data_IF_516564524025
#
_entry.id   IF_516564524025
#
_cell.length_a   1.000
_cell.length_b   1.000
_cell.length_c   1.000
_cell.angle_alpha   90.00
_cell.angle_beta   90.00
_cell.angle_gamma   90.00
#
_symmetry.space_group_name_H-M   'P 1'
#
loop_
_entity.id
_entity.type
_entity.pdbx_description
1 polymer ?
#
# COMPACT_ATOMS: atom_id res chain seq x y z
N UNK A 1 -64.30 -18.05 38.71
CA UNK A 1 -64.07 -17.89 37.26
C UNK A 1 -62.79 -17.09 36.99
N UNK A 2 -61.59 -17.71 36.33
CA UNK A 2 -60.55 -17.06 35.29
C UNK A 2 -60.04 -15.68 36.14
N UNK A 3 -58.88 -16.44 36.55
CA UNK A 3 -57.20 -16.17 35.98
C UNK A 3 -56.71 -14.64 35.77
N UNK A 4 -55.76 -14.18 36.26
CA UNK A 4 -54.53 -13.88 36.00
C UNK A 4 -54.14 -12.76 35.34
N UNK A 5 -53.16 -11.56 35.30
CA UNK A 5 -51.84 -12.05 35.74
C UNK A 5 -51.03 -10.36 35.68
N UNK A 6 -50.36 -10.37 36.13
CA UNK A 6 -48.62 -9.72 36.39
C UNK A 6 -48.87 -8.21 35.95
N UNK A 7 -47.89 -7.28 36.15
CA UNK A 7 -46.48 -7.41 37.24
C UNK A 7 -45.79 -6.04 37.41
N UNK A 8 -45.17 -6.52 38.56
CA UNK A 8 -44.36 -5.12 38.72
C UNK A 8 -43.34 -4.87 37.81
N UNK A 9 -42.65 -3.60 38.13
CA UNK A 9 -41.70 -2.51 37.32
C UNK A 9 -40.80 -1.81 39.16
N UNK A 10 -40.02 -1.80 38.95
CA UNK A 10 -39.02 -0.74 39.67
C UNK A 10 -38.27 -1.59 41.18
N UNK A 11 -37.64 -2.04 40.84
CA UNK A 11 -36.35 -1.98 42.28
C UNK A 11 -35.02 -1.46 41.87
N UNK A 12 -34.87 -0.44 42.31
CA UNK A 12 -33.44 -0.08 43.16
C UNK A 12 -31.92 -0.31 42.94
N UNK A 13 -31.73 0.82 42.58
CA UNK A 13 -29.95 0.96 42.71
C UNK A 13 -29.04 -0.37 42.55
N UNK A 14 -28.23 0.65 41.64
CA UNK A 14 -26.73 0.52 42.11
C UNK A 14 -26.25 1.47 41.15
N UNK A 15 -25.16 2.30 42.00
CA UNK A 15 -24.20 3.17 41.39
C UNK A 15 -22.99 1.82 41.22
N UNK A 16 -22.60 1.99 40.37
CA UNK A 16 -21.03 0.64 39.69
C UNK A 16 -20.39 2.01 39.73
N UNK A 17 -19.02 2.56 40.02
CA UNK A 17 -18.18 3.24 40.78
C UNK A 17 -17.18 2.56 39.52
N UNK A 18 -17.19 3.54 38.22
CA UNK A 18 -16.20 3.26 37.27
C UNK A 18 -14.35 3.62 37.79
N UNK A 19 -14.18 3.19 38.10
CA UNK A 19 -12.62 3.27 38.34
C UNK A 19 -12.12 4.06 37.21
N UNK A 20 -11.41 5.48 37.35
CA UNK A 20 -10.30 6.18 36.26
C UNK A 20 -8.96 4.92 35.74
N UNK A 21 -9.15 4.73 34.50
CA UNK A 21 -7.99 4.55 34.00
C UNK A 21 -7.63 5.34 32.50
N UNK A 22 -7.17 5.83 32.49
CA UNK A 22 -6.77 7.03 31.72
C UNK A 22 -5.50 6.18 30.58
N UNK A 23 -6.48 5.94 29.77
CA UNK A 23 -4.97 5.54 28.36
C UNK A 23 -4.61 6.52 27.52
N UNK A 24 -3.38 6.56 28.07
CA UNK A 24 -2.25 7.84 27.80
C UNK A 24 -2.11 6.84 25.97
N UNK A 25 -2.68 6.91 25.15
CA UNK A 25 -1.81 7.00 23.89
C UNK A 25 -0.62 7.68 23.59
N UNK A 26 0.45 7.87 23.77
CA UNK A 26 1.36 8.85 23.32
C UNK A 26 1.45 8.45 21.74
N UNK A 27 0.93 9.14 20.95
CA UNK A 27 0.84 9.80 19.36
C UNK A 27 2.23 10.28 19.03
N UNK A 28 3.69 8.95 19.03
CA UNK A 28 4.87 9.12 18.58
C UNK A 28 4.22 9.86 16.89
N UNK A 29 4.10 10.94 16.44
CA UNK A 29 4.54 11.61 15.20
C UNK A 29 5.63 11.41 14.67
N UNK A 30 5.55 10.41 13.97
CA UNK A 30 7.19 10.47 13.44
C UNK A 30 6.85 11.64 12.21
N UNK A 31 7.64 12.26 11.75
CA UNK A 31 7.66 13.33 10.81
C UNK A 31 8.22 12.75 9.57
N UNK A 32 8.39 12.11 8.56
CA UNK A 32 8.74 11.41 7.87
C UNK A 32 8.80 13.07 6.73
N UNK A 33 9.99 13.14 6.30
CA UNK A 33 10.68 14.53 5.65
C UNK A 33 10.99 13.30 4.08
N UNK A 34 10.25 13.50 3.45
CA UNK A 34 9.76 13.25 2.21
C UNK A 34 11.42 13.75 1.65
N UNK A 35 12.44 14.14 1.52
CA UNK A 35 13.79 14.54 0.63
C UNK A 35 13.59 13.74 -0.37
N UNK A 36 12.76 14.15 -1.78
CA UNK A 36 13.17 14.11 -3.31
C UNK A 36 14.88 13.93 -3.78
N UNK A 37 15.29 12.73 -3.50
CA UNK A 37 16.65 13.11 -3.87
C UNK A 37 17.01 12.46 -5.38
N UNK A 38 17.74 13.12 -6.52
CA UNK A 38 17.88 12.50 -7.43
C UNK A 38 18.45 11.01 -7.18
N UNK A 39 17.79 9.72 -8.20
CA UNK A 39 17.85 8.85 -7.70
C UNK A 39 18.99 8.62 -9.13
N UNK A 40 20.50 8.52 -8.29
CA UNK A 40 21.43 7.72 -8.70
C UNK A 40 22.34 6.44 -8.34
N UNK A 41 21.45 5.44 -8.70
CA UNK A 41 21.84 4.06 -8.19
C UNK A 41 21.59 2.88 -9.67
N UNK A 42 22.66 2.65 -9.87
CA UNK A 42 23.43 1.80 -11.34
C UNK A 42 22.31 0.65 -11.71
N UNK A 43 21.02 0.25 -10.69
CA UNK A 43 20.41 -0.72 -11.03
C UNK A 43 19.09 -0.07 -11.49
N UNK A 44 18.63 -0.51 -12.89
CA UNK A 44 17.24 -0.22 -13.37
C UNK A 44 16.11 -0.86 -12.33
N UNK A 45 15.32 -0.29 -11.50
CA UNK A 45 14.54 -0.54 -10.52
C UNK A 45 13.25 -1.09 -11.55
N UNK A 46 12.96 -2.44 -11.06
CA UNK A 46 11.45 -3.31 -11.87
C UNK A 46 12.35 -3.96 -12.92
N UNK A 47 13.67 -4.31 -12.84
CA UNK A 47 14.32 -4.92 -13.80
C UNK A 47 13.87 -4.74 -15.23
N UNK A 48 13.60 -3.93 -15.90
CA UNK A 48 12.72 -3.09 -16.75
C UNK A 48 14.14 -2.36 -17.61
N UNK A 49 13.86 -2.07 -18.80
CA UNK A 49 14.58 -1.05 -19.53
C UNK A 49 14.61 0.54 -19.16
N UNK A 50 15.29 1.32 -19.36
CA UNK A 50 15.27 2.57 -18.90
C UNK A 50 13.94 3.26 -18.55
N UNK A 51 13.67 3.45 -17.23
CA UNK A 51 12.26 5.06 -16.83
C UNK A 51 12.75 5.93 -17.37
N UNK A 52 11.64 6.33 -18.89
CA UNK A 52 11.68 7.57 -19.13
C UNK A 52 12.03 8.82 -18.42
N UNK A 53 12.44 9.60 -18.88
CA UNK A 53 13.01 11.15 -17.29
C UNK A 53 11.62 11.58 -17.20
N UNK A 54 10.30 11.62 -17.96
CA UNK A 54 9.43 11.75 -17.50
C UNK A 54 8.51 10.53 -17.88
N UNK A 55 7.08 10.03 -16.81
CA UNK A 55 6.03 8.96 -16.78
C UNK A 55 5.16 9.91 -16.91
N UNK A 56 3.82 10.20 -16.97
CA UNK A 56 2.84 10.91 -17.02
C UNK A 56 2.22 10.44 -15.51
N UNK A 57 2.16 9.60 -15.15
CA UNK A 57 1.78 8.40 -13.82
C UNK A 57 2.68 8.77 -12.93
N UNK A 58 2.41 9.71 -12.03
CA UNK A 58 3.36 9.64 -10.98
C UNK A 58 2.85 9.01 -9.39
N UNK A 59 3.76 8.24 -9.41
CA UNK A 59 3.36 7.04 -8.24
C UNK A 59 4.21 6.94 -6.91
N UNK A 60 3.56 7.49 -6.31
CA UNK A 60 4.30 7.79 -4.10
C UNK A 60 3.86 6.90 -3.81
N UNK A 61 4.74 5.96 -3.22
CA UNK A 61 4.18 4.90 -1.92
C UNK A 61 4.73 5.98 -0.35
N UNK A 62 3.46 5.26 0.24
CA UNK A 62 3.51 5.73 1.49
C UNK A 62 3.83 4.65 2.65
N UNK A 63 4.63 4.61 3.49
CA UNK A 63 4.91 3.42 4.58
C UNK A 63 4.66 4.11 5.78
N UNK A 64 3.36 3.02 6.32
CA UNK A 64 3.49 3.08 7.57
C UNK A 64 3.86 1.93 8.89
N UNK A 65 4.21 2.29 9.66
CA UNK A 65 5.29 1.22 10.86
C UNK A 65 4.47 1.21 12.07
N UNK A 66 3.93 0.31 12.41
CA UNK A 66 3.15 0.17 13.45
C UNK A 66 3.42 -0.44 14.67
N UNK A 67 4.15 -0.45 15.62
CA UNK A 67 5.33 -1.79 16.40
C UNK A 67 5.64 -2.64 15.25
N UNK A 68 5.74 -3.87 14.60
CA UNK A 68 6.48 -4.65 13.89
C UNK A 68 5.43 -4.69 12.65
N UNK A 69 4.25 -4.28 12.32
CA UNK A 69 3.80 -4.02 11.52
C UNK A 69 4.22 -3.21 10.45
N UNK A 70 4.39 -3.41 8.81
CA UNK A 70 4.93 -2.39 8.05
C UNK A 70 3.99 -2.03 6.81
N UNK A 71 3.80 -1.93 6.50
CA UNK A 71 2.36 -1.38 5.68
C UNK A 71 2.38 -0.18 4.33
N UNK A 72 2.35 -0.49 2.99
CA UNK A 72 2.26 0.61 2.12
C UNK A 72 1.54 0.89 1.81
N UNK A 73 1.23 1.92 1.15
CA UNK A 73 -0.31 2.61 0.50
C UNK A 73 0.74 3.23 -0.58
N UNK A 74 -0.38 3.15 -1.83
CA UNK A 74 0.37 3.86 -2.90
C UNK A 74 -0.90 5.25 -3.47
N UNK A 75 -0.37 6.00 -4.01
CA UNK A 75 -0.86 7.44 -4.88
C UNK A 75 -0.16 7.32 -5.95
N UNK A 76 -1.08 7.18 -7.30
CA UNK A 76 -1.38 7.27 -8.60
C UNK A 76 -1.68 8.29 -8.90
N UNK A 77 -1.16 9.12 -9.74
CA UNK A 77 -1.53 10.31 -10.11
C UNK A 77 -0.90 10.55 -11.82
N UNK A 78 -2.26 10.87 -12.75
CA UNK A 78 -1.95 11.16 -14.18
C UNK A 78 -1.73 12.52 -13.91
N UNK A 79 -0.19 13.45 -13.98
CA UNK A 79 0.10 14.15 -14.47
C UNK A 79 0.33 14.94 -15.74
N UNK A 80 -0.20 13.85 -16.63
CA UNK A 80 0.11 14.40 -18.16
C UNK A 80 -1.34 14.54 -18.58
N UNK A 81 -1.25 15.41 -19.74
CA UNK A 81 -2.75 15.65 -20.40
C UNK A 81 -3.42 14.73 -21.06
N UNK A 82 -3.26 13.46 -21.24
CA UNK A 82 -3.77 12.18 -22.22
C UNK A 82 -3.78 11.02 -20.82
N UNK A 83 -4.92 10.68 -21.28
CA UNK A 83 -5.26 8.76 -20.07
C UNK A 83 -3.92 8.42 -20.51
N UNK A 84 -4.24 7.33 -19.55
CA UNK A 84 -2.85 6.33 -19.31
C UNK A 84 -3.37 5.71 -18.61
N UNK A 85 -3.09 4.34 -19.47
CA UNK A 85 -4.05 2.71 -18.65
C UNK A 85 -2.92 2.44 -18.00
N UNK A 86 -3.51 2.57 -16.55
CA UNK A 86 -2.89 1.49 -15.62
C UNK A 86 -3.34 0.35 -15.03
N UNK A 87 -2.70 -0.93 -14.82
CA UNK A 87 -3.12 -1.97 -14.49
C UNK A 87 -4.06 -2.34 -13.44
N UNK A 88 -5.33 -2.54 -13.77
CA UNK A 88 -6.41 -2.83 -12.60
C UNK A 88 -5.82 -3.99 -11.87
N UNK A 89 -6.48 -4.10 -10.78
CA UNK A 89 -6.75 -5.66 -9.79
C UNK A 89 -5.40 -6.31 -9.36
N UNK A 90 -4.21 -5.78 -9.65
CA UNK A 90 -2.99 -6.91 -9.60
C UNK A 90 -3.11 -6.93 -7.78
N UNK A 91 -2.96 -5.83 -7.30
CA UNK A 91 -3.03 -5.88 -5.62
C UNK A 91 -3.34 -4.18 -4.53
N UNK A 92 -4.06 -3.54 -5.92
CA UNK A 92 -4.80 -2.21 -4.61
C UNK A 92 -5.32 -1.51 -5.28
N UNK A 93 -5.59 -1.40 -6.72
CA UNK A 93 -6.94 -0.90 -6.80
C UNK A 93 -8.09 -1.62 -6.24
N UNK A 94 -8.45 -1.31 -5.28
CA UNK A 94 -9.69 -1.11 -4.78
C UNK A 94 -10.53 -0.87 -5.87
N UNK A 95 -11.71 -1.14 -6.59
CA UNK A 95 -12.41 -1.29 -7.38
C UNK A 95 -12.95 0.31 -7.14
N UNK A 96 -12.58 1.23 -8.27
CA UNK A 96 -12.78 2.67 -7.70
C UNK A 96 -13.89 2.71 -7.54
N UNK A 97 -14.40 3.28 -5.96
CA UNK A 97 -15.26 3.73 -5.23
C UNK A 97 -15.23 2.84 -4.08
N UNK A 98 -14.13 1.65 -4.12
CA UNK A 98 -14.08 0.91 -2.48
C UNK A 98 -13.58 1.42 -1.52
N UNK A 99 -13.68 1.32 -0.50
CA UNK A 99 -13.06 1.90 0.72
C UNK A 99 -11.77 1.35 1.26
N UNK A 100 -11.13 1.97 1.51
CA UNK A 100 -9.71 2.14 1.74
C UNK A 100 -9.16 1.59 3.14
N UNK A 101 -10.21 0.71 3.99
CA UNK A 101 -9.74 0.16 5.40
C UNK A 101 -9.66 -1.26 5.48
N UNK A 102 -8.35 -1.65 5.33
CA UNK A 102 -8.01 -2.70 5.85
C UNK A 102 -6.54 -3.03 4.88
N UNK A 103 -5.78 -3.77 5.49
CA UNK A 103 -4.46 -3.60 4.71
C UNK A 103 -4.31 -5.03 4.67
N UNK A 104 -4.20 -5.36 3.06
CA UNK A 104 -4.48 -6.82 2.59
C UNK A 104 -3.56 -7.34 2.19
N UNK A 105 -3.07 -8.79 2.46
CA UNK A 105 -1.86 -9.19 1.64
C UNK A 105 -1.82 -9.21 0.90
N UNK A 106 -0.01 -8.84 0.25
CA UNK A 106 0.28 -8.76 -1.01
C UNK A 106 0.31 -9.96 -1.70
N UNK A 107 -0.36 -10.37 -2.98
CA UNK A 107 -0.23 -11.52 -3.78
C UNK A 107 0.34 -11.32 -5.17
N UNK A 108 0.98 -10.34 -5.01
CA UNK A 108 2.63 -10.77 -6.16
C UNK A 108 3.79 -9.68 -5.91
N UNK A 109 4.59 -9.83 -6.17
CA UNK A 109 6.16 -9.38 -6.28
C UNK A 109 6.62 -8.02 -6.79
N UNK A 110 5.41 -6.83 -6.16
CA UNK A 110 5.15 -5.92 -6.70
C UNK A 110 5.92 -4.44 -6.68
N UNK A 111 6.94 -4.94 -5.48
CA UNK A 111 8.03 -3.84 -4.40
C UNK A 111 9.29 -4.54 -4.95
N UNK A 112 10.23 -3.46 -5.30
CA UNK A 112 11.57 -3.73 -5.00
C UNK A 112 12.06 -3.09 -3.97
N UNK A 113 12.54 -4.33 -3.07
CA UNK A 113 13.26 -3.67 -1.64
C UNK A 113 14.29 -3.93 -1.66
N UNK A 114 14.87 -2.75 -0.83
CA UNK A 114 16.79 -3.07 -0.77
C UNK A 114 16.83 -2.64 0.77
N UNK A 115 18.09 -3.20 1.04
CA UNK A 115 18.86 -2.98 2.48
C UNK A 115 20.03 -3.19 1.59
N UNK A 116 20.70 -1.81 2.05
CA UNK A 116 22.07 -1.68 0.90
C UNK A 116 22.29 -2.21 -0.61
N UNK A 117 22.62 -2.71 -1.09
CA UNK A 117 22.43 -3.34 -2.36
C UNK A 117 22.37 -4.44 -2.65
N UNK A 118 21.48 -5.17 -1.32
CA UNK A 118 21.06 -6.33 -1.42
C UNK A 118 19.21 -6.05 -1.41
N UNK A 119 18.66 -6.85 -2.50
CA UNK A 119 17.47 -7.33 -2.45
C UNK A 119 16.69 -8.05 -1.44
N UNK A 120 15.70 -7.26 -1.00
CA UNK A 120 15.24 -8.50 0.08
C UNK A 120 13.79 -9.12 -0.90
N UNK A 121 14.13 -10.32 -0.12
CA UNK A 121 13.38 -11.64 -0.73
C UNK A 121 11.88 -11.61 -0.76
N UNK A 122 11.23 -11.36 -1.95
CA UNK A 122 9.89 -11.79 -1.82
C UNK A 122 9.29 -13.62 -1.09
N UNK A 123 8.52 -13.35 -0.09
CA UNK A 123 7.89 -14.62 0.26
C UNK A 123 6.32 -14.70 0.66
N UNK A 124 6.10 -13.95 -0.33
CA UNK A 124 4.43 -14.07 -0.25
C UNK A 124 3.74 -14.76 -1.38
N UNK A 125 2.56 -14.83 -1.43
CA UNK A 125 1.87 -16.12 -2.63
C UNK A 125 2.34 -15.44 -3.86
N UNK A 126 2.63 -16.63 -4.87
CA UNK A 126 2.42 -16.17 -6.30
C UNK A 126 1.20 -16.62 -6.99
N UNK A 127 0.33 -15.76 -8.01
CA UNK A 127 -0.45 -16.50 -8.55
C UNK A 127 -0.20 -16.71 -9.80
N UNK A 128 -0.26 -17.54 -10.09
CA UNK A 128 -0.09 -17.84 -11.75
C UNK A 128 -1.06 -17.63 -12.37
N UNK A 129 -1.36 -16.18 -13.38
CA UNK A 129 -1.96 -15.72 -14.08
C UNK A 129 -1.79 -15.97 -15.70
N UNK A 130 -2.28 -15.47 -16.60
CA UNK A 130 -2.80 -15.75 -17.78
C UNK A 130 -1.55 -14.51 -18.54
N UNK A 131 -1.44 -14.61 -19.71
CA UNK A 131 -0.66 -13.62 -20.35
C UNK A 131 -1.88 -11.99 -20.04
N UNK A 132 -1.37 -11.32 -20.05
CA UNK A 132 -1.78 -9.55 -19.44
C UNK A 132 -2.50 -9.17 -20.82
N UNK A 133 -3.97 -9.05 -20.71
CA UNK A 133 -4.62 -8.42 -21.97
C UNK A 133 -4.59 -6.51 -21.70
N UNK A 134 -5.18 -5.98 -22.95
CA UNK A 134 -5.66 -4.83 -22.44
C UNK A 134 -6.72 -4.71 -21.70
N UNK A 135 -7.34 -5.54 -21.37
CA UNK A 135 -8.69 -5.37 -20.93
C UNK A 135 -8.40 -5.41 -19.09
N UNK A 136 -7.07 -5.71 -18.82
CA UNK A 136 -6.48 -5.52 -17.89
C UNK A 136 -5.97 -4.39 -16.86
N UNK A 137 -6.36 -3.26 -17.57
CA UNK A 137 -5.77 -1.43 -17.71
C UNK A 137 -7.09 -0.82 -17.77
N UNK A 138 -7.34 -0.38 -16.92
CA UNK A 138 -8.09 0.91 -17.11
C UNK A 138 -7.92 2.15 -17.13
N UNK A 139 -7.95 3.09 -17.30
CA UNK A 139 -7.85 4.81 -17.86
C UNK A 139 -7.47 5.72 -16.30
N UNK A 140 -6.17 6.55 -16.17
CA UNK A 140 -6.40 7.04 -15.20
C UNK A 140 -6.08 8.51 -15.76
N UNK A 141 -7.53 8.87 -16.10
CA UNK A 141 -7.63 10.62 -16.78
C UNK A 141 -6.79 11.85 -16.41
N UNK A 142 -6.41 12.53 -17.03
CA UNK A 142 -5.49 13.82 -16.90
C UNK A 142 -5.48 14.32 -15.57
N UNK A 143 -4.93 14.72 -14.72
CA UNK A 143 -5.02 14.97 -13.06
C UNK A 143 -6.06 14.20 -12.39
N UNK A 144 -6.40 13.06 -12.82
CA UNK A 144 -6.57 12.07 -11.43
C UNK A 144 -5.83 11.33 -11.24
N UNK A 145 -6.02 11.57 -9.53
CA UNK A 145 -5.61 10.87 -8.77
C UNK A 145 -6.30 9.56 -7.65
N UNK A 146 -5.61 8.69 -7.38
CA UNK A 146 -6.21 7.08 -7.30
C UNK A 146 -5.56 6.98 -6.05
N UNK A 147 -5.92 6.61 -4.61
CA UNK A 147 -5.18 6.03 -3.51
C UNK A 147 -5.81 4.71 -3.62
N UNK A 148 -4.53 3.76 -3.83
CA UNK A 148 -5.09 2.27 -3.15
C UNK A 148 -4.66 2.16 -2.15
N UNK A 149 -5.27 0.76 -2.09
CA UNK A 149 -5.23 0.16 -0.77
C UNK A 149 -4.11 -0.02 -0.02
N UNK A 150 -4.04 -0.10 1.50
CA UNK A 150 -2.91 -0.41 2.43
C UNK A 150 -2.73 -1.88 2.17
N UNK A 151 -1.49 -1.86 1.81
CA UNK A 151 -0.60 -3.58 1.36
C UNK A 151 0.16 -3.86 2.91
N UNK A 152 0.30 -5.20 3.28
CA UNK A 152 1.32 -5.61 4.41
C UNK A 152 2.40 -6.21 3.57
N UNK A 153 3.54 -5.36 3.88
CA UNK A 153 4.98 -5.79 3.30
C UNK A 153 6.08 -6.48 4.50
N UNK A 154 5.22 -6.79 5.13
CA UNK A 154 5.74 -7.40 6.94
C UNK A 154 5.43 -9.11 6.35
N UNK A 155 4.08 -9.45 6.00
CA UNK A 155 3.97 -10.65 5.31
C UNK A 155 4.37 -11.22 4.61
N UNK A 156 5.07 -10.25 3.41
CA UNK A 156 5.39 -10.42 2.12
C UNK A 156 6.56 -10.56 1.93
N UNK A 157 7.88 -9.97 2.62
CA UNK A 157 9.20 -9.88 2.27
C UNK A 157 9.83 -9.99 3.37
N UNK A 158 10.83 -11.18 3.62
CA UNK A 158 11.79 -11.16 4.38
C UNK A 158 13.04 -10.28 5.06
N UNK A 159 12.26 -8.99 6.32
CA UNK A 159 13.07 -8.16 6.70
C UNK A 159 14.32 -8.99 7.46
N UNK A 160 15.40 -8.54 7.25
CA UNK A 160 16.35 -9.19 8.19
C UNK A 160 16.14 -8.64 9.47
N UNK A 161 16.67 -9.46 10.43
CA UNK A 161 16.11 -9.13 12.16
C UNK A 161 16.79 -7.90 12.15
N UNK A 162 16.46 -7.35 13.37
CA UNK A 162 17.14 -6.44 14.26
C UNK A 162 16.43 -4.66 12.66
N UNK A 163 17.72 -3.48 13.07
CA UNK A 163 16.97 -2.28 12.37
C UNK A 163 17.62 -1.79 11.58
N UNK A 164 17.08 -1.62 10.66
CA UNK A 164 18.21 -1.79 9.27
C UNK A 164 17.09 -0.12 8.25
N UNK A 165 17.96 0.30 7.51
CA UNK A 165 17.43 1.23 6.76
C UNK A 165 16.97 0.29 5.17
N UNK A 166 16.18 0.47 4.95
CA UNK A 166 15.78 0.20 3.25
C UNK A 166 15.54 1.13 2.28
N UNK A 167 15.48 0.81 1.18
CA UNK A 167 14.86 1.42 0.03
C UNK A 167 13.82 0.70 -0.88
N UNK A 168 12.46 1.86 -0.98
CA UNK A 168 10.93 1.11 -1.70
C UNK A 168 11.04 1.33 -3.21
N UNK A 169 11.06 0.86 -4.02
CA UNK A 169 10.20 0.88 -5.02
C UNK A 169 9.06 0.36 -5.19
N UNK A 170 8.17 0.95 -6.07
CA UNK A 170 6.85 0.28 -6.18
C UNK A 170 7.00 0.05 -7.88
N UNK A 171 6.82 -1.22 -8.41
CA UNK A 171 6.74 -1.56 -9.67
C UNK A 171 5.56 -1.60 -10.52
N UNK A 172 4.62 -0.73 -11.33
CA UNK A 172 3.47 -1.56 -12.13
C UNK A 172 3.68 -1.52 -13.26
N UNK A 173 2.69 -1.86 -14.10
CA UNK A 173 2.42 -2.26 -15.60
C UNK A 173 1.58 -1.22 -16.11
N UNK A 174 2.21 -0.29 -17.23
CA UNK A 174 1.00 0.19 -18.14
C UNK A 174 0.81 -0.64 -19.42
N UNK A 175 -0.23 -0.14 -20.32
CA UNK A 175 -0.42 -0.41 -21.48
C UNK A 175 -0.56 0.49 -22.54
N UNK A 176 0.28 1.22 -23.73
CA UNK A 176 0.20 1.97 -24.61
C UNK A 176 -0.77 1.63 -25.78
N UNK A 177 -1.44 2.04 -25.93
CA UNK A 177 -2.66 1.45 -26.58
C UNK A 177 -2.17 1.99 -28.29
N UNK A 178 -1.25 2.84 -28.71
CA UNK A 178 -0.61 2.94 -29.64
C UNK A 178 0.15 1.87 -30.55
N UNK A 179 1.04 1.06 -29.88
CA UNK A 179 2.34 -0.09 -29.67
C UNK A 179 1.06 -0.96 -29.41
N UNK A 180 0.12 -1.01 -28.52
CA UNK A 180 -0.37 -2.29 -28.00
C UNK A 180 0.64 -2.76 -27.14
N UNK A 181 1.88 -2.42 -26.32
CA UNK A 181 2.87 -2.93 -25.61
C UNK A 181 2.30 -2.67 -24.38
N UNK A 182 2.90 -3.82 -23.43
CA UNK A 182 2.88 -3.75 -21.73
C UNK A 182 4.31 -3.28 -21.88
N UNK A 183 4.65 -2.78 -20.53
CA UNK A 183 5.61 -2.08 -19.91
C UNK A 183 5.33 -1.64 -18.92
N UNK A 184 6.93 -2.42 -18.04
CA UNK A 184 6.96 -1.31 -16.63
C UNK A 184 7.65 -0.51 -15.87
N UNK A 185 7.17 0.34 -15.40
CA UNK A 185 7.30 1.59 -14.44
C UNK A 185 7.51 1.48 -13.25
N UNK A 186 8.37 1.90 -13.02
CA UNK A 186 8.98 2.16 -11.21
C UNK A 186 8.60 3.20 -10.75
N UNK A 187 8.18 3.47 -9.36
CA UNK A 187 7.80 4.95 -8.57
C UNK A 187 9.06 5.66 -8.33
N UNK A 188 9.32 6.50 -7.82
CA UNK A 188 10.36 6.90 -7.15
C UNK A 188 10.71 6.24 -5.76
N UNK A 189 11.95 6.10 -5.79
CA UNK A 189 12.02 5.45 -4.54
C UNK A 189 11.80 6.36 -3.37
N UNK A 190 11.53 5.28 -2.11
CA UNK A 190 11.56 5.62 -0.90
C UNK A 190 12.10 4.90 0.17
N UNK A 191 12.98 5.97 1.30
CA UNK A 191 14.25 5.43 2.36
C UNK A 191 13.37 5.65 3.38
N UNK A 192 13.23 3.93 4.40
CA UNK A 192 12.58 3.88 5.50
C UNK A 192 13.53 3.04 6.21
N UNK A 193 13.43 2.90 7.56
CA UNK A 193 13.95 2.46 8.65
C UNK A 193 12.64 1.40 9.21
N UNK A 194 13.41 0.23 9.46
CA UNK A 194 12.50 -1.24 10.15
C UNK A 194 13.08 -1.84 11.08
N UNK A 195 12.38 -2.15 12.17
CA UNK A 195 13.04 -2.94 12.89
C UNK A 195 12.15 -4.83 13.36
N UNK A 196 12.56 -5.53 12.83
CA UNK A 196 11.95 -6.44 13.16
C UNK A 196 13.08 -7.56 14.12
N UNK A 197 11.71 -7.48 14.96
CA UNK A 197 12.17 -8.07 15.98
C UNK A 197 12.08 -10.04 16.45
#
# INVERSE_FOLDING_TARGET
>A
MKTDSSGRNHTSQRELHLCHREFYYLAVFIFIFSIAFPASSSGKPCGGNEIPDFYPVDVRPRIQIIGNVITSRLLFANRGDTPVLVMEGVNGFGLRGSMAYEAQPLMDDEFEILNGDKRVKYIGPIYKRGPYTKDYFSPLQPNEAINMRWSRLDTAYDFAPGTHEYILVHCHLQYDESSGNIFRVGSRPIKFVYTRR
#
